data_IF_085725921135
#
_entry.id   IF_085725921135
#
_cell.length_a   1.000
_cell.length_b   1.000
_cell.length_c   1.000
_cell.angle_alpha   90.00
_cell.angle_beta   90.00
_cell.angle_gamma   90.00
#
_symmetry.space_group_name_H-M   'P 1'
#
loop_
_entity.id
_entity.type
_entity.pdbx_description
1 polymer ?
#
# COMPACT_ATOMS: atom_id res chain seq x y z
N UNK A 1 13.18 15.82 -22.19
CA UNK A 1 11.91 14.54 -22.00
C UNK A 1 10.47 15.19 -22.26
N UNK A 2 9.75 14.79 -23.03
CA UNK A 2 8.31 14.66 -23.47
C UNK A 2 7.58 14.31 -21.93
N UNK A 3 6.43 15.04 -22.17
CA UNK A 3 5.49 14.66 -20.65
C UNK A 3 5.03 13.03 -20.92
N UNK A 4 5.22 12.31 -22.49
CA UNK A 4 4.30 10.92 -22.20
C UNK A 4 5.93 10.08 -21.83
N UNK A 5 7.30 10.81 -22.19
CA UNK A 5 8.59 9.70 -22.18
C UNK A 5 8.42 9.59 -20.22
N UNK A 6 7.85 11.30 -19.97
CA UNK A 6 8.24 10.80 -18.49
C UNK A 6 7.26 10.29 -18.06
N UNK A 7 6.15 9.71 -18.14
CA UNK A 7 4.86 9.58 -17.96
C UNK A 7 5.61 7.45 -18.18
N UNK A 8 6.05 7.11 -19.20
CA UNK A 8 6.25 6.02 -19.67
C UNK A 8 7.79 5.64 -18.49
N UNK A 9 8.56 6.55 -18.33
CA UNK A 9 9.70 6.63 -17.51
C UNK A 9 9.05 6.06 -15.53
N UNK A 10 8.08 6.82 -15.86
CA UNK A 10 7.29 6.42 -14.02
C UNK A 10 6.82 4.83 -14.52
N UNK A 11 6.36 4.64 -14.99
CA UNK A 11 5.70 3.26 -15.11
C UNK A 11 6.60 2.12 -14.83
N UNK A 12 8.31 2.17 -15.73
CA UNK A 12 8.97 1.40 -15.52
C UNK A 12 9.64 1.17 -14.37
N UNK A 13 10.12 2.51 -13.67
CA UNK A 13 10.11 2.73 -12.05
C UNK A 13 9.28 1.49 -11.14
N UNK A 14 7.73 2.21 -11.49
CA UNK A 14 6.80 1.51 -10.69
C UNK A 14 7.26 -0.48 -11.25
N UNK A 15 7.68 -0.67 -12.06
CA UNK A 15 6.97 -2.00 -12.18
C UNK A 15 8.69 -2.86 -12.40
N UNK A 16 9.94 -2.21 -11.88
CA UNK A 16 11.02 -2.51 -11.49
C UNK A 16 10.70 -2.78 -10.27
N UNK A 17 10.63 -1.74 -9.58
CA UNK A 17 11.06 -1.77 -7.57
C UNK A 17 10.08 -2.68 -7.14
N UNK A 18 10.63 -3.16 -6.32
CA UNK A 18 10.04 -4.29 -5.38
C UNK A 18 9.20 -3.35 -3.89
N UNK A 19 9.82 -2.09 -3.93
CA UNK A 19 9.46 -1.25 -3.15
C UNK A 19 8.75 -0.29 -3.62
N UNK A 20 7.90 0.34 -3.11
CA UNK A 20 6.96 2.13 -3.14
C UNK A 20 7.63 2.71 -3.59
N UNK A 21 7.47 3.80 -4.45
CA UNK A 21 8.45 4.97 -4.79
C UNK A 21 7.74 6.20 -4.74
N UNK A 22 7.77 7.47 -3.99
CA UNK A 22 6.98 8.21 -3.44
C UNK A 22 6.95 9.20 -4.65
N UNK A 23 5.94 10.17 -4.70
CA UNK A 23 5.89 11.39 -5.88
C UNK A 23 7.12 11.99 -5.42
N UNK A 24 7.66 12.46 -4.30
CA UNK A 24 9.17 12.86 -4.00
C UNK A 24 10.09 12.29 -4.71
N UNK A 25 9.98 11.25 -4.17
CA UNK A 25 11.58 9.97 -4.91
C UNK A 25 11.48 10.31 -6.49
N UNK A 26 10.24 9.96 -7.25
CA UNK A 26 10.68 10.18 -8.60
C UNK A 26 10.29 11.12 -8.65
N UNK A 27 10.10 12.20 -8.36
CA UNK A 27 10.65 13.89 -8.54
C UNK A 27 11.94 14.03 -8.98
N UNK A 28 12.80 13.89 -7.76
CA UNK A 28 14.09 13.61 -7.87
C UNK A 28 14.68 12.31 -9.06
N UNK A 29 14.31 11.64 -9.60
CA UNK A 29 14.93 11.06 -10.64
C UNK A 29 14.79 10.82 -11.73
N UNK A 30 13.07 12.04 -12.19
CA UNK A 30 13.48 12.30 -13.40
C UNK A 30 13.25 14.06 -13.57
N UNK A 31 13.70 14.83 -12.65
CA UNK A 31 13.82 16.36 -12.35
C UNK A 31 12.97 17.27 -12.42
N UNK A 32 11.73 16.71 -12.06
CA UNK A 32 10.19 16.98 -12.41
C UNK A 32 10.05 17.60 -10.64
N UNK A 33 8.72 19.00 -10.39
CA UNK A 33 8.40 19.01 -9.30
C UNK A 33 7.31 17.54 -8.88
N UNK A 34 6.78 17.58 -7.81
CA UNK A 34 5.94 16.04 -6.96
C UNK A 34 5.32 16.24 -7.51
N UNK A 35 4.34 18.15 -7.94
CA UNK A 35 2.86 18.01 -8.36
C UNK A 35 2.93 17.61 -9.60
N UNK A 36 3.95 17.43 -10.42
CA UNK A 36 3.97 17.01 -12.02
C UNK A 36 3.74 15.51 -12.05
N UNK A 37 4.23 14.72 -10.93
CA UNK A 37 4.28 13.36 -10.59
C UNK A 37 3.01 12.74 -10.19
N UNK A 38 1.97 13.65 -9.71
CA UNK A 38 0.87 13.41 -8.46
C UNK A 38 0.09 13.31 -10.05
N UNK A 39 0.15 14.43 -10.97
CA UNK A 39 -0.73 14.72 -12.33
C UNK A 39 -0.38 13.63 -13.24
N UNK A 40 0.48 12.83 -13.33
CA UNK A 40 1.31 11.55 -14.40
C UNK A 40 0.46 10.49 -13.87
N UNK A 41 0.32 10.42 -12.31
CA UNK A 41 -0.01 9.40 -11.91
C UNK A 41 -1.42 9.34 -12.02
N UNK A 42 -2.36 10.42 -12.00
CA UNK A 42 -3.77 10.61 -12.19
C UNK A 42 -4.48 10.07 -13.69
N UNK A 43 -3.25 10.91 -14.81
CA UNK A 43 -3.21 10.51 -16.03
C UNK A 43 -3.01 9.07 -16.56
N UNK A 44 -2.40 8.03 -15.69
CA UNK A 44 -1.79 7.19 -15.93
C UNK A 44 -2.82 5.69 -15.43
N UNK A 45 -3.12 6.31 -14.24
CA UNK A 45 -5.15 5.46 -13.74
C UNK A 45 -6.02 5.72 -14.56
N UNK A 46 -6.22 7.42 -15.16
CA UNK A 46 -7.16 7.29 -16.09
C UNK A 46 -7.42 6.65 -17.29
N UNK A 47 -5.60 6.34 -18.02
CA UNK A 47 -5.88 5.47 -18.80
C UNK A 47 -5.59 3.77 -18.25
N UNK A 48 -6.22 3.31 -17.18
CA UNK A 48 -6.79 2.26 -16.84
C UNK A 48 -5.22 1.24 -16.13
N UNK A 49 -4.71 2.17 -15.82
CA UNK A 49 -2.88 1.47 -15.19
C UNK A 49 -3.46 1.02 -13.38
N UNK A 50 -3.08 0.60 -13.08
CA UNK A 50 -2.98 -0.21 -12.08
C UNK A 50 -2.12 0.27 -11.17
N UNK A 51 -1.89 1.53 -10.44
CA UNK A 51 -1.32 2.64 -9.46
C UNK A 51 -1.55 2.32 -8.07
N UNK A 52 -1.25 1.70 -6.96
CA UNK A 52 -1.86 1.89 -6.46
C UNK A 52 -0.88 3.01 -4.94
N UNK A 53 -1.73 3.70 -3.99
CA UNK A 53 -1.13 4.80 -3.50
C UNK A 53 -0.79 3.95 -1.96
N UNK A 54 0.06 3.82 -1.30
CA UNK A 54 0.61 3.33 -0.27
C UNK A 54 0.88 4.46 0.77
N UNK A 55 1.49 4.03 2.02
CA UNK A 55 1.55 5.30 3.14
C UNK A 55 3.30 5.67 2.82
N UNK A 56 3.60 4.24 1.98
CA UNK A 56 5.14 4.44 1.43
C UNK A 56 5.28 4.90 0.25
N UNK A 57 4.47 5.25 -0.73
CA UNK A 57 4.46 5.68 -2.09
C UNK A 57 3.44 5.14 -3.37
N UNK A 58 3.83 5.02 -4.04
CA UNK A 58 3.12 4.39 -5.26
C UNK A 58 3.87 3.20 -5.59
N UNK A 59 3.41 2.30 -5.90
CA UNK A 59 3.44 0.44 -6.55
C UNK A 59 2.27 -0.11 -7.66
N UNK A 60 2.94 -0.46 -8.49
CA UNK A 60 1.94 -1.58 -9.28
C UNK A 60 2.08 -2.93 -8.74
N UNK A 61 0.91 -3.16 -8.06
CA UNK A 61 0.92 -4.81 -7.54
C UNK A 61 1.48 -5.52 -8.67
N UNK A 62 1.99 -6.85 -7.92
CA UNK A 62 2.69 -7.73 -8.64
C UNK A 62 1.46 -9.01 -9.34
N UNK A 63 1.02 -9.17 -10.79
CA UNK A 63 0.00 -10.04 -10.53
C UNK A 63 0.72 -11.28 -10.00
N UNK A 64 -0.72 -11.56 -9.66
CA UNK A 64 -0.68 -13.11 -9.10
C UNK A 64 -0.50 -13.78 -8.15
N UNK A 65 -0.28 -14.49 -7.37
CA UNK A 65 -0.61 -15.43 -6.26
C UNK A 65 -1.51 -15.78 -5.80
N UNK A 66 -1.47 -16.76 -5.09
CA UNK A 66 -3.07 -16.54 -3.86
C UNK A 66 -3.41 -15.22 -3.41
N UNK A 67 -4.43 -15.44 -3.53
CA UNK A 67 -4.98 -14.06 -2.68
C UNK A 67 -6.00 -14.47 -1.38
N UNK A 68 -6.02 -14.36 -0.59
CA UNK A 68 -6.79 -14.71 0.67
C UNK A 68 -7.33 -13.71 1.38
N UNK A 69 -8.67 -13.58 2.19
CA UNK A 69 -9.20 -12.49 3.41
C UNK A 69 -8.83 -13.39 4.43
N UNK A 70 -8.40 -12.37 5.14
CA UNK A 70 -8.62 -13.00 7.25
C UNK A 70 -9.35 -11.98 7.96
N UNK A 71 -10.44 -12.10 8.20
CA UNK A 71 -10.75 -11.02 9.44
C UNK A 71 -10.16 -11.30 10.55
N UNK A 72 -10.24 -10.04 11.40
CA UNK A 72 -9.39 -10.34 12.55
C UNK A 72 -10.45 -9.41 13.33
N UNK A 73 -10.07 -9.43 14.98
CA UNK A 73 -10.48 -8.54 15.76
C UNK A 73 -9.43 -8.46 17.14
N UNK A 74 -8.80 -7.65 17.26
CA UNK A 74 -8.18 -7.14 18.72
C UNK A 74 -8.17 -5.58 18.74
N UNK A 75 -7.09 -5.08 19.66
CA UNK A 75 -6.80 -3.66 20.13
C UNK A 75 -6.20 -3.54 19.70
N UNK A 76 -5.67 -1.88 19.25
CA UNK A 76 -4.52 -1.27 18.71
C UNK A 76 -3.17 -1.81 19.09
N UNK A 77 -3.00 -2.41 20.37
CA UNK A 77 -1.64 -2.54 20.89
C UNK A 77 -1.09 -3.66 20.04
N UNK A 78 -2.04 -4.37 19.61
CA UNK A 78 -1.67 -5.44 18.68
C UNK A 78 -1.38 -5.78 17.22
N UNK A 79 -1.63 -4.79 16.68
CA UNK A 79 -1.55 -4.41 15.18
C UNK A 79 -0.19 -5.03 14.46
N UNK A 80 1.05 -4.29 15.40
CA UNK A 80 2.28 -4.73 14.80
C UNK A 80 2.47 -5.81 15.17
N UNK A 81 2.06 -7.20 16.02
CA UNK A 81 2.16 -8.35 16.43
C UNK A 81 1.15 -9.07 15.02
N UNK A 82 0.24 -8.65 14.83
CA UNK A 82 -0.57 -9.37 13.50
C UNK A 82 -0.18 -9.56 12.40
N UNK A 83 0.35 -8.08 12.09
CA UNK A 83 1.03 -8.06 10.92
C UNK A 83 2.32 -8.67 10.74
N UNK A 84 3.14 -8.87 11.74
CA UNK A 84 4.35 -9.95 11.95
C UNK A 84 3.96 -11.34 11.44
N UNK A 85 3.11 -11.35 12.49
CA UNK A 85 3.15 -12.72 12.10
C UNK A 85 2.30 -12.95 10.64
N UNK A 86 1.51 -12.26 9.40
CA UNK A 86 1.05 -12.57 8.39
C UNK A 86 2.49 -12.57 7.71
N UNK A 87 3.13 -11.57 7.21
CA UNK A 87 4.81 -11.24 7.06
C UNK A 87 5.64 -12.42 7.70
N UNK A 88 5.36 -12.97 8.85
CA UNK A 88 7.10 -14.14 8.76
C UNK A 88 5.90 -14.99 8.31
N UNK A 89 5.34 -15.79 8.02
CA UNK A 89 4.43 -16.48 7.09
C UNK A 89 4.45 -16.39 5.77
N UNK A 90 5.32 -15.30 5.00
CA UNK A 90 5.49 -15.63 3.58
C UNK A 90 4.50 -14.70 2.84
N UNK A 91 3.65 -13.92 3.85
CA UNK A 91 2.60 -13.50 3.02
C UNK A 91 2.59 -11.89 2.80
N UNK A 92 1.99 -10.88 1.65
CA UNK A 92 2.09 -9.97 1.61
C UNK A 92 0.95 -9.77 2.05
N UNK A 93 0.70 -8.22 3.11
CA UNK A 93 -0.33 -7.88 3.38
C UNK A 93 -0.52 -6.40 2.43
N UNK A 94 -1.99 -6.84 1.47
CA UNK A 94 -2.27 -5.96 0.57
C UNK A 94 -2.87 -4.68 0.86
N UNK A 95 -3.92 -4.85 2.05
CA UNK A 95 -4.97 -3.34 2.76
C UNK A 95 -5.45 -4.24 3.84
N UNK A 96 -5.88 -3.13 4.32
CA UNK A 96 -7.40 -3.25 5.55
C UNK A 96 -8.38 -2.82 5.09
N UNK A 97 -9.45 -3.47 5.29
CA UNK A 97 -11.14 -2.94 4.97
C UNK A 97 -10.97 -3.39 6.02
N UNK A 98 -12.26 -1.94 6.51
CA UNK A 98 -13.24 -1.68 7.66
C UNK A 98 -15.10 -1.68 7.18
N UNK A 99 -15.83 -2.07 7.70
CA UNK A 99 -17.16 -1.83 7.59
C UNK A 99 -17.86 -0.80 8.24
N UNK A 100 -17.99 0.58 7.68
CA UNK A 100 -18.40 1.48 8.44
C UNK A 100 -20.05 1.98 8.53
N UNK A 101 -20.64 2.01 9.69
CA UNK A 101 -22.07 2.19 9.65
C UNK A 101 -22.46 3.00 8.74
N UNK A 102 -22.21 4.13 8.40
CA UNK A 102 -22.21 5.27 7.68
C UNK A 102 -21.78 5.39 6.15
N UNK A 103 -20.42 5.41 6.18
CA UNK A 103 -19.35 5.31 4.79
C UNK A 103 -19.73 3.95 3.89
N UNK A 104 -19.98 3.28 4.93
CA UNK A 104 -19.57 1.43 4.32
C UNK A 104 -18.39 1.07 3.99
N UNK A 105 -18.10 0.26 3.41
CA UNK A 105 -16.67 -0.14 3.37
C UNK A 105 -15.25 0.48 3.16
N UNK A 106 -14.66 0.67 4.14
CA UNK A 106 -12.99 1.46 4.35
C UNK A 106 -11.79 0.82 3.52
N UNK A 107 -11.05 1.18 2.35
CA UNK A 107 -10.07 0.52 2.27
C UNK A 107 -8.92 0.52 2.25
N UNK A 108 -8.06 0.61 3.25
CA UNK A 108 -6.48 1.33 3.07
C UNK A 108 -5.79 0.55 2.46
N UNK A 109 -4.82 0.38 1.08
CA UNK A 109 -3.77 -0.05 0.91
C UNK A 109 -2.43 -0.04 1.51
N UNK A 110 -2.04 -0.98 2.39
CA UNK A 110 -0.70 -1.47 2.79
C UNK A 110 0.76 -2.09 2.08
N UNK A 111 0.07 -3.12 0.83
CA UNK A 111 1.20 -3.69 0.49
C UNK A 111 2.55 -3.78 1.49
N UNK A 112 2.40 -4.78 3.03
CA UNK A 112 3.64 -4.87 3.81
C UNK A 112 3.93 -6.36 3.26
N UNK A 113 5.16 -6.57 3.05
CA UNK A 113 5.96 -7.95 2.74
C UNK A 113 7.22 -8.28 3.53
N UNK A 114 7.50 -7.73 4.66
CA UNK A 114 8.30 -7.97 5.40
C UNK A 114 8.27 -7.14 6.62
N UNK A 115 9.17 -7.63 7.71
CA UNK A 115 8.98 -6.69 9.38
C UNK A 115 9.23 -5.45 8.82
N UNK A 116 10.49 -5.06 8.17
CA UNK A 116 10.38 -3.63 7.66
C UNK A 116 9.77 -3.39 7.49
N UNK A 117 8.85 -3.49 6.60
CA UNK A 117 7.97 -2.20 6.04
C UNK A 117 6.79 -2.25 6.84
N UNK A 118 6.55 -3.20 7.58
CA UNK A 118 5.89 -3.51 8.86
C UNK A 118 6.34 -1.95 9.75
N UNK A 119 7.45 -1.81 10.21
CA UNK A 119 7.76 -1.07 11.46
C UNK A 119 8.02 0.36 10.43
N UNK A 120 7.78 0.06 9.65
CA UNK A 120 7.95 1.40 8.85
C UNK A 120 7.02 2.27 9.05
N UNK A 121 5.64 1.36 8.69
CA UNK A 121 3.80 1.54 8.81
C UNK A 121 3.57 1.98 9.77
N UNK A 122 3.99 1.54 10.98
CA UNK A 122 3.61 1.32 12.48
C UNK A 122 4.32 3.18 13.08
N UNK A 123 5.46 2.88 12.24
CA UNK A 123 6.30 3.97 12.54
C UNK A 123 5.87 5.30 12.02
N UNK A 124 5.27 5.55 11.16
CA UNK A 124 4.76 6.55 10.62
C UNK A 124 3.38 6.72 10.94
N UNK A 125 2.65 5.46 11.66
CA UNK A 125 1.57 6.25 12.30
C UNK A 125 1.90 6.96 13.72
N UNK A 126 2.48 6.28 14.31
CA UNK A 126 3.11 7.07 15.77
C UNK A 126 3.44 8.71 15.04
N UNK A 127 4.13 8.81 14.32
CA UNK A 127 5.04 9.94 14.32
C UNK A 127 3.90 11.41 13.79
N UNK A 128 2.79 10.74 13.21
CA UNK A 128 1.53 11.47 12.98
C UNK A 128 0.44 11.21 13.77
N UNK A 129 0.71 10.77 14.94
CA UNK A 129 -0.64 10.41 15.24
C UNK A 129 -2.02 9.53 14.89
N UNK A 130 -1.33 9.17 13.99
CA UNK A 130 -2.83 8.05 13.70
C UNK A 130 -3.26 7.12 14.11
N UNK A 131 -4.35 6.78 14.01
CA UNK A 131 -5.19 5.43 14.50
C UNK A 131 -5.17 4.36 13.56
N UNK A 132 -5.07 3.16 13.95
CA UNK A 132 -5.16 2.47 12.70
C UNK A 132 -6.79 2.31 12.75
N UNK A 133 -7.31 2.10 11.37
CA UNK A 133 -8.19 2.02 10.67
C UNK A 133 -9.75 0.89 11.56
N UNK A 134 -9.13 -0.09 12.02
CA UNK A 134 -9.74 -0.78 12.88
C UNK A 134 -10.65 -0.31 14.12
N UNK A 135 -9.84 0.92 14.47
CA UNK A 135 -10.65 1.85 15.69
C UNK A 135 -11.94 1.80 15.22
N UNK A 136 -12.59 2.18 14.17
CA UNK A 136 -13.91 2.86 13.36
C UNK A 136 -14.63 1.56 13.45
N UNK A 137 -14.18 0.51 13.59
CA UNK A 137 -14.72 -0.48 14.37
C UNK A 137 -14.72 -1.88 15.45
N UNK A 138 -14.55 -0.91 16.42
CA UNK A 138 -13.93 -1.83 17.84
C UNK A 138 -13.30 -2.86 17.41
N UNK A 139 -12.26 -3.07 16.21
CA UNK A 139 -11.09 -3.37 16.34
C UNK A 139 -11.24 -4.73 15.13
N UNK A 140 -12.28 -4.75 14.80
CA UNK A 140 -13.24 -5.67 13.59
C UNK A 140 -12.66 -5.16 12.31
N UNK A 141 -11.62 -5.99 11.66
CA UNK A 141 -10.99 -5.82 10.10
C UNK A 141 -10.61 -6.96 9.66
N UNK A 142 -10.38 -6.44 8.45
CA UNK A 142 -9.82 -7.73 7.16
C UNK A 142 -8.72 -7.38 6.27
N UNK A 143 -8.09 -7.83 6.18
CA UNK A 143 -6.62 -8.24 5.75
C UNK A 143 -6.88 -8.97 3.87
N UNK A 144 -6.24 -8.31 3.20
CA UNK A 144 -6.23 -9.46 2.08
C UNK A 144 -4.67 -9.76 1.63
N UNK A 145 -4.68 -10.84 1.74
CA UNK A 145 -3.38 -11.31 1.72
C UNK A 145 -2.65 -11.71 0.73
N UNK A 146 -1.56 -11.86 -0.02
CA UNK A 146 -0.96 -13.09 -1.27
C UNK A 146 0.12 -13.64 -0.63
N UNK A 147 0.45 -14.66 -1.05
CA UNK A 147 0.93 -15.70 -1.01
C UNK A 147 1.94 -16.07 -2.25
N UNK A 148 2.80 -16.14 -2.04
CA UNK A 148 3.91 -16.42 -3.51
C UNK A 148 3.55 -17.87 -3.40
N UNK A 149 2.83 -18.75 -4.34
CA UNK A 149 2.72 -19.54 -4.93
C UNK A 149 1.51 -20.54 -4.59
N UNK A 150 1.53 -21.50 -4.16
CA UNK A 150 0.73 -22.28 -3.86
C UNK A 150 0.81 -22.49 -2.21
N UNK A 151 0.31 -22.51 -1.29
CA UNK A 151 0.36 -22.49 -0.20
C UNK A 151 -0.43 -21.84 0.39
#
# INVERSE_FOLDING_TARGET
>A
MTAQERRNAILSHLQRGKSPLSATALAGLLGVSRQVIVGDVALLRAGGVQIVSTSRGYLIPPEEGLVRQVVCQHTPHQTQEELYAMVDGGCTVLDVTVEHPVYGEITAPLQLSCRYDVDEFVRKMQENGAQPLSLLTDGIHAHRLSAPGED
#
